data_IF_615330095122
#
_entry.id   IF_615330095122
#
_cell.length_a   1.000
_cell.length_b   1.000
_cell.length_c   1.000
_cell.angle_alpha   90.00
_cell.angle_beta   90.00
_cell.angle_gamma   90.00
#
_symmetry.space_group_name_H-M   'P 1'
#
loop_
_entity.id
_entity.type
_entity.pdbx_description
1 polymer ?
#
# COMPACT_ATOMS: atom_id res chain seq x y z
N UNK A 1 3.66 21.65 -11.43
CA UNK A 1 3.52 20.75 -10.64
C UNK A 1 2.77 20.62 -9.75
N UNK A 2 2.69 18.84 -9.57
CA UNK A 2 1.72 18.13 -8.84
C UNK A 2 2.12 18.57 -7.37
N UNK A 3 0.86 18.89 -6.40
CA UNK A 3 1.38 18.96 -5.24
C UNK A 3 1.80 17.66 -4.56
N UNK A 4 3.49 17.83 -3.44
CA UNK A 4 3.49 16.49 -2.63
C UNK A 4 2.46 15.76 -2.52
N UNK A 5 2.59 14.71 -2.32
CA UNK A 5 1.47 13.96 -1.42
C UNK A 5 1.72 13.97 -0.21
N UNK A 6 0.69 13.99 0.61
CA UNK A 6 0.25 14.70 1.89
C UNK A 6 0.25 12.52 2.86
N UNK A 7 0.87 12.82 3.58
CA UNK A 7 0.72 11.75 4.31
C UNK A 7 0.55 11.94 5.81
N UNK A 8 -0.34 12.14 6.23
CA UNK A 8 -1.12 12.20 7.99
C UNK A 8 -0.75 11.00 9.02
N UNK A 9 -0.03 10.89 9.85
CA UNK A 9 0.49 10.40 10.93
C UNK A 9 -0.82 9.54 11.62
N UNK A 10 -0.92 8.70 11.95
CA UNK A 10 -2.39 8.31 12.67
C UNK A 10 -2.37 7.05 13.74
N UNK A 11 -3.30 6.21 14.43
CA UNK A 11 -2.94 5.37 15.29
C UNK A 11 -4.42 4.78 15.47
N UNK A 12 -4.56 3.58 16.00
CA UNK A 12 -5.65 3.19 16.25
C UNK A 12 -6.32 3.51 14.87
N UNK A 13 -7.87 3.45 15.34
CA UNK A 13 -8.99 3.81 13.89
C UNK A 13 -9.13 4.84 13.18
N UNK A 14 -8.36 6.11 14.37
CA UNK A 14 -8.24 7.35 14.08
C UNK A 14 -8.13 7.80 12.56
N UNK A 15 -8.61 6.92 11.27
CA UNK A 15 -8.12 7.38 9.44
C UNK A 15 -8.77 8.23 9.45
N UNK A 16 -8.18 9.56 8.41
CA UNK A 16 -8.97 10.91 8.20
C UNK A 16 -10.06 11.11 7.11
N UNK A 17 -10.72 11.74 7.79
CA UNK A 17 -12.02 11.37 6.47
C UNK A 17 -11.72 11.86 4.78
N UNK A 18 -10.73 12.01 4.83
CA UNK A 18 -9.70 12.44 3.25
C UNK A 18 -8.66 11.39 3.08
N UNK A 19 -9.16 10.77 3.61
CA UNK A 19 -8.11 9.29 3.15
C UNK A 19 -8.20 8.22 1.86
N UNK A 20 -7.46 8.37 1.53
CA UNK A 20 -7.96 7.25 -0.42
C UNK A 20 -8.17 5.95 0.11
N UNK A 21 -9.75 5.78 0.01
CA UNK A 21 -10.10 4.68 -0.43
C UNK A 21 -9.47 3.35 -1.35
N UNK A 22 -8.86 2.75 -1.16
CA UNK A 22 -8.09 2.17 -3.05
C UNK A 22 -8.24 0.43 -2.79
N UNK A 23 -8.52 0.12 -1.98
CA UNK A 23 -8.60 -1.92 -1.83
C UNK A 23 -10.58 -2.13 -1.19
N UNK A 24 -10.77 -2.98 -1.46
CA UNK A 24 -11.81 -3.86 -1.11
C UNK A 24 -11.64 -4.89 -0.77
N UNK A 25 -12.11 -5.46 0.17
CA UNK A 25 -12.04 -7.12 1.07
C UNK A 25 -13.30 -7.77 0.65
N UNK A 26 -14.25 -6.75 0.19
CA UNK A 26 -15.96 -7.21 0.86
C UNK A 26 -16.49 -5.89 0.49
N UNK A 27 -17.82 -6.00 0.41
CA UNK A 27 -19.13 -5.00 0.13
C UNK A 27 -19.14 -4.45 1.30
N UNK A 28 -18.09 -4.97 2.62
CA UNK A 28 -18.08 -3.70 4.02
C UNK A 28 -17.08 -3.59 4.38
N UNK A 29 -16.58 -4.17 3.79
CA UNK A 29 -14.86 -3.78 4.29
C UNK A 29 -13.60 -3.11 3.22
N UNK A 30 -13.52 -1.74 3.56
CA UNK A 30 -12.59 -1.07 2.67
C UNK A 30 -11.05 -0.84 3.18
N UNK A 31 -9.98 -1.17 2.64
CA UNK A 31 -8.73 -0.61 2.23
C UNK A 31 -8.41 0.81 2.35
N UNK A 32 -7.79 1.59 3.23
CA UNK A 32 -7.47 3.08 2.91
C UNK A 32 -5.87 2.57 1.99
N UNK A 33 -5.11 3.60 1.86
CA UNK A 33 -3.74 3.59 1.38
C UNK A 33 -3.27 4.25 2.45
N UNK A 34 -2.46 3.05 3.19
CA UNK A 34 -1.16 3.41 3.93
C UNK A 34 0.69 2.74 3.88
N UNK A 35 1.22 3.22 4.94
CA UNK A 35 2.15 3.03 5.00
C UNK A 35 3.04 2.69 6.53
N UNK A 36 3.68 1.98 6.80
CA UNK A 36 4.22 1.82 8.48
C UNK A 36 5.95 1.23 8.23
N UNK A 37 6.21 2.06 9.07
CA UNK A 37 7.65 1.43 9.65
C UNK A 37 7.32 -0.02 10.21
N UNK A 38 8.59 -0.75 9.47
CA UNK A 38 8.60 -2.15 9.93
C UNK A 38 10.10 -2.94 9.66
N UNK A 39 10.99 -3.19 10.35
CA UNK A 39 12.23 -3.86 10.56
C UNK A 39 12.95 -2.54 9.37
N UNK A 40 13.36 -1.50 9.93
CA UNK A 40 13.99 -0.35 9.29
C UNK A 40 13.41 -0.26 7.57
N UNK A 41 12.30 -0.60 7.64
CA UNK A 41 11.67 -0.48 6.20
C UNK A 41 10.90 0.67 6.53
N UNK A 42 10.47 1.97 5.70
CA UNK A 42 9.21 2.42 5.31
C UNK A 42 8.33 1.51 4.21
N UNK A 43 7.38 1.05 4.24
CA UNK A 43 6.27 -0.15 3.49
C UNK A 43 5.26 0.32 3.49
N UNK A 44 4.78 0.61 2.20
CA UNK A 44 2.83 0.71 1.66
C UNK A 44 2.57 -0.37 2.09
N UNK A 45 1.06 -0.47 2.38
CA UNK A 45 0.53 -1.59 3.05
C UNK A 45 -0.83 -0.86 3.26
N UNK A 46 -1.75 -1.83 3.60
CA UNK A 46 -3.60 -1.35 3.62
C UNK A 46 -4.14 -0.96 4.61
N UNK A 47 -4.28 -0.18 4.78
CA UNK A 47 -4.67 0.58 6.43
C UNK A 47 -6.51 0.21 6.35
N UNK A 48 -7.01 -0.54 7.77
CA UNK A 48 -8.08 -1.25 7.86
C UNK A 48 -8.70 0.00 9.14
N UNK A 49 -9.79 0.18 9.20
CA UNK A 49 -10.11 1.68 9.98
C UNK A 49 -10.44 0.60 10.81
N UNK A 50 -11.75 -0.16 10.85
CA UNK A 50 -11.57 -1.06 11.89
C UNK A 50 -10.77 -1.49 13.35
N UNK A 51 -9.97 -2.18 12.38
CA UNK A 51 -8.75 -3.14 12.93
C UNK A 51 -8.30 -2.07 13.88
N UNK A 52 -7.40 -0.48 13.15
CA UNK A 52 -6.90 0.34 13.85
C UNK A 52 -5.40 0.18 13.26
N UNK A 53 -5.21 -0.43 12.24
CA UNK A 53 -3.58 -0.76 12.18
C UNK A 53 -3.20 -0.39 10.60
N UNK A 54 -1.99 -0.66 10.30
CA UNK A 54 -1.87 -0.75 8.49
C UNK A 54 -1.55 -2.74 8.83
N UNK A 55 -1.58 -2.78 7.91
CA UNK A 55 -1.10 -4.42 7.38
C UNK A 55 0.31 -3.66 6.13
N UNK A 56 1.52 -4.06 6.57
CA UNK A 56 2.56 -4.13 5.81
C UNK A 56 2.89 -5.51 5.03
N UNK A 57 2.93 -6.07 3.89
CA UNK A 57 3.43 -7.34 3.74
C UNK A 57 5.06 -6.99 3.65
N UNK A 58 5.68 -7.95 4.41
CA UNK A 58 7.15 -8.26 4.50
C UNK A 58 7.45 -9.39 4.84
N UNK A 59 8.50 -10.11 4.03
CA UNK A 59 9.18 -11.09 4.72
C UNK A 59 8.36 -12.44 4.29
N UNK A 60 7.62 -12.44 3.34
CA UNK A 60 6.58 -13.60 3.52
C UNK A 60 5.33 -13.76 4.63
N UNK A 61 5.60 -12.35 5.39
CA UNK A 61 4.18 -12.14 6.43
C UNK A 61 3.12 -10.95 6.33
N UNK A 62 2.29 -10.75 6.58
CA UNK A 62 1.43 -9.73 6.42
C UNK A 62 1.75 -9.62 8.03
N UNK A 63 2.18 -7.89 8.06
CA UNK A 63 2.27 -7.59 9.52
C UNK A 63 1.23 -6.05 10.29
N UNK A 64 0.53 -6.62 11.04
CA UNK A 64 -0.10 -5.66 11.88
C UNK A 64 0.72 -4.52 12.66
N UNK A 65 0.27 -3.35 12.20
CA UNK A 65 1.42 -1.45 12.95
C UNK A 65 0.81 -0.81 13.13
N UNK A 66 0.31 -0.70 14.59
CA UNK A 66 -0.73 0.15 15.09
C UNK A 66 -0.23 1.75 14.82
N UNK A 67 1.24 2.32 14.89
CA UNK A 67 1.07 3.85 14.20
C UNK A 67 1.91 3.28 12.77
N UNK A 68 1.33 4.54 12.00
CA UNK A 68 0.92 4.11 10.37
C UNK A 68 0.73 5.78 9.82
N UNK A 69 1.17 6.02 8.82
CA UNK A 69 0.25 6.57 7.92
C UNK A 69 -0.31 6.59 6.93
N UNK A 70 -1.33 7.62 6.80
CA UNK A 70 -2.32 7.12 5.83
C UNK A 70 -2.40 8.63 4.65
N UNK A 71 -2.26 8.10 3.26
CA UNK A 71 -2.36 8.98 2.18
C UNK A 71 -3.76 9.78 1.78
N UNK A 72 -3.99 11.01 2.35
CA UNK A 72 -4.84 11.95 1.99
C UNK A 72 -4.69 12.72 0.51
N UNK A 73 -5.60 13.74 0.80
CA UNK A 73 -5.74 14.90 -0.13
C UNK A 73 -4.96 14.56 -1.59
N UNK A 74 -4.86 13.40 -2.20
CA UNK A 74 -4.00 13.05 -3.37
C UNK A 74 -5.01 12.88 -4.53
N UNK A 75 -4.95 13.17 -5.57
CA UNK A 75 -5.37 12.93 -6.79
C UNK A 75 -4.63 11.78 -7.44
N UNK A 76 -4.92 10.56 -7.95
CA UNK A 76 -4.61 9.84 -8.65
C UNK A 76 -5.35 8.56 -8.56
N UNK A 77 -4.46 7.76 -9.81
CA UNK A 77 -5.36 6.50 -10.38
C UNK A 77 -4.71 5.31 -10.16
N UNK A 78 -5.26 4.09 -9.91
CA UNK A 78 -4.33 2.90 -10.44
C UNK A 78 -4.30 2.45 -12.11
N UNK A 79 -3.12 2.12 -12.15
CA UNK A 79 -2.88 1.83 -13.85
C UNK A 79 -2.32 0.15 -13.49
N UNK A 80 -2.89 -0.56 -14.63
CA UNK A 80 -2.47 -2.23 -15.07
C UNK A 80 -1.05 -1.73 -15.35
N UNK A 81 -0.32 -2.59 -14.43
CA UNK A 81 1.56 -2.85 -14.95
C UNK A 81 1.37 -4.27 -14.57
N UNK A 82 2.84 -4.97 -15.12
CA UNK A 82 3.35 -5.87 -14.23
C UNK A 82 4.63 -6.25 -14.43
N UNK A 83 5.03 -7.06 -13.41
CA UNK A 83 6.77 -7.36 -13.13
C UNK A 83 7.73 -5.46 -12.54
N UNK A 84 8.64 -5.70 -12.89
CA UNK A 84 9.10 -4.22 -12.70
C UNK A 84 9.16 -2.74 -13.33
N UNK A 85 7.71 -3.09 -13.99
CA UNK A 85 7.44 -2.04 -14.97
C UNK A 85 6.70 -0.81 -14.21
N UNK A 86 7.65 0.12 -13.31
CA UNK A 86 6.90 1.02 -12.78
C UNK A 86 7.09 2.50 -13.69
N UNK A 87 5.49 3.05 -14.11
CA UNK A 87 5.65 4.29 -14.68
C UNK A 87 6.12 5.61 -14.18
N UNK A 88 6.95 6.21 -15.09
CA UNK A 88 7.51 7.46 -14.32
C UNK A 88 6.80 8.38 -13.22
N UNK A 89 5.44 8.52 -13.59
CA UNK A 89 4.44 8.86 -12.41
C UNK A 89 4.02 8.04 -11.38
N UNK A 90 4.61 7.01 -11.07
CA UNK A 90 4.45 6.50 -10.16
C UNK A 90 4.34 6.88 -8.84
N UNK A 91 4.04 6.78 -7.50
CA UNK A 91 3.57 7.88 -6.28
C UNK A 91 4.96 6.78 -5.60
N UNK A 92 6.03 7.39 -5.63
CA UNK A 92 6.81 6.92 -4.15
C UNK A 92 6.00 6.78 -2.86
N UNK A 93 6.30 5.82 -1.89
CA UNK A 93 5.52 5.73 -1.13
C UNK A 93 6.04 5.01 0.07
N UNK A 94 7.22 4.97 0.01
CA UNK A 94 8.21 4.11 1.03
C UNK A 94 9.87 3.54 0.24
N UNK A 95 10.69 2.77 1.45
CA UNK A 95 11.90 2.51 0.64
C UNK A 95 12.40 1.24 1.78
N UNK A 96 13.37 0.86 0.94
CA UNK A 96 13.62 -0.53 2.37
C UNK A 96 15.02 0.17 2.89
N UNK A 97 15.71 -0.60 3.74
CA UNK A 97 16.53 -0.43 4.64
C UNK A 97 17.82 0.02 3.46
N UNK A 98 17.93 -0.80 2.82
CA UNK A 98 18.61 -0.63 1.93
C UNK A 98 18.69 0.47 0.82
N UNK A 99 17.73 1.78 0.89
CA UNK A 99 17.34 2.80 -0.13
C UNK A 99 16.32 2.27 -1.36
N UNK A 100 15.86 1.15 -1.81
CA UNK A 100 15.29 1.02 -2.96
C UNK A 100 13.62 1.60 -2.40
N UNK A 101 13.61 2.13 -3.61
CA UNK A 101 11.72 2.46 -3.24
C UNK A 101 10.98 1.66 -4.00
N UNK A 102 9.74 1.93 -2.70
CA UNK A 102 8.81 1.18 -2.89
C UNK A 102 7.82 2.01 -3.30
N UNK A 103 6.69 1.43 -3.94
CA UNK A 103 5.49 1.94 -4.59
C UNK A 103 4.53 1.46 -3.95
N UNK A 104 2.85 1.80 -4.08
CA UNK A 104 1.97 1.67 -3.75
C UNK A 104 1.19 0.75 -5.46
N UNK A 105 0.76 -0.66 -5.04
CA UNK A 105 0.30 -1.66 -5.42
C UNK A 105 -1.19 -1.73 -5.34
N UNK A 106 -1.83 -2.34 -6.15
CA UNK A 106 -3.26 -2.79 -6.25
C UNK A 106 -3.20 -4.60 -6.37
N UNK A 107 -3.50 -4.77 -6.04
CA UNK A 107 -3.87 -6.70 -6.75
C UNK A 107 -5.44 -7.52 -6.28
N UNK A 108 -5.94 -7.83 -7.82
CA UNK A 108 -6.93 -8.94 -7.27
C UNK A 108 -6.49 -10.17 -7.14
N UNK A 109 -7.41 -10.77 -5.54
CA UNK A 109 -6.66 -11.89 -5.07
C UNK A 109 -8.07 -12.79 -4.81
N UNK A 110 -8.57 -13.50 -5.16
CA UNK A 110 -10.02 -14.18 -5.08
C UNK A 110 -11.36 -13.54 -4.70
N UNK A 111 -11.22 -12.69 -5.52
CA UNK A 111 -12.29 -11.55 -5.86
C UNK A 111 -11.93 -9.87 -5.16
N UNK A 112 -11.03 -10.15 -4.32
CA UNK A 112 -11.07 -8.52 -3.69
C UNK A 112 -9.97 -7.93 -4.30
N UNK A 113 -9.76 -6.67 -4.52
CA UNK A 113 -9.34 -5.87 -4.13
C UNK A 113 -7.82 -5.66 -3.43
N UNK A 114 -6.97 -5.85 -2.70
CA UNK A 114 -5.71 -5.64 -1.76
C UNK A 114 -4.61 -5.07 -2.02
N UNK A 115 -4.01 -3.80 -1.60
CA UNK A 115 -3.37 -3.26 -1.19
C UNK A 115 -2.03 -3.59 -0.60
N UNK A 116 -0.89 -3.00 -0.98
CA UNK A 116 0.30 -3.58 -0.60
C UNK A 116 1.41 -2.75 -1.33
N UNK A 117 2.55 -3.48 -1.78
CA UNK A 117 4.02 -2.99 -1.97
C UNK A 117 4.40 -3.28 -3.62
N UNK A 118 4.72 -2.34 -4.19
CA UNK A 118 5.43 -2.74 -5.53
C UNK A 118 7.14 -3.41 -5.22
N UNK A 119 8.29 -3.58 -5.36
CA UNK A 119 9.14 -3.33 -5.29
C UNK A 119 9.73 -3.73 -6.46
N UNK A 120 10.58 -2.87 -7.21
CA UNK A 120 11.26 -2.93 -8.50
C UNK A 120 12.16 -3.86 -9.21
N UNK A 121 13.24 -3.95 -7.80
CA UNK A 121 14.22 -5.05 -8.34
C UNK A 121 13.68 -6.75 -7.91
N UNK A 122 12.52 -6.98 -7.45
CA UNK A 122 11.78 -7.95 -7.43
C UNK A 122 10.92 -8.65 -8.44
N UNK A 123 10.35 -7.77 -9.15
CA UNK A 123 9.34 -7.54 -10.04
C UNK A 123 8.14 -8.33 -9.25
N UNK A 124 7.77 -7.66 -8.49
CA UNK A 124 6.50 -8.20 -7.91
C UNK A 124 5.76 -7.14 -7.53
N UNK A 125 4.40 -7.28 -7.00
CA UNK A 125 3.43 -6.47 -6.20
C UNK A 125 3.14 -7.34 -5.02
N UNK A 126 3.74 -7.00 -3.65
CA UNK A 126 3.18 -7.87 -2.75
C UNK A 126 1.93 -7.34 -1.45
N UNK A 127 1.39 -7.91 -1.37
CA UNK A 127 0.22 -7.69 -1.02
C UNK A 127 -0.52 -8.62 0.03
N UNK A 128 -1.07 -8.42 1.34
CA UNK A 128 -1.10 -8.81 3.03
C UNK A 128 -2.31 -9.45 2.79
N UNK A 129 -2.70 -10.98 3.09
CA UNK A 129 -4.29 -11.20 3.38
C UNK A 129 -3.71 -13.04 4.03
N UNK A 130 -4.77 -12.74 5.07
CA UNK A 130 -4.77 -13.94 6.55
C UNK A 130 -3.24 -14.67 6.54
N UNK A 131 -2.69 -13.25 6.99
CA UNK A 131 -1.59 -13.13 7.81
C UNK A 131 -0.34 -13.46 6.98
N UNK A 132 -0.43 -13.35 5.80
CA UNK A 132 0.47 -14.17 4.50
C UNK A 132 0.61 -12.77 3.63
N UNK A 133 2.03 -12.86 3.12
CA UNK A 133 2.36 -12.53 1.87
C UNK A 133 2.26 -12.62 0.70
N UNK A 134 1.34 -12.55 0.13
CA UNK A 134 0.97 -13.17 -1.17
C UNK A 134 1.90 -12.08 -2.52
N UNK A 135 2.27 -12.80 -3.45
CA UNK A 135 3.05 -12.21 -4.75
C UNK A 135 2.35 -12.22 -6.09
N UNK A 136 2.10 -11.17 -6.52
CA UNK A 136 1.57 -10.48 -7.75
C UNK A 136 3.10 -10.15 -8.68
N UNK A 137 3.05 -10.83 -10.22
CA UNK A 137 3.49 -10.49 -11.63
C UNK A 137 2.63 -9.52 -12.14
N UNK A 138 1.07 -9.44 -12.04
CA UNK A 138 0.60 -8.31 -12.98
C UNK A 138 -0.06 -7.69 -12.12
N UNK A 139 -0.51 -6.61 -11.83
CA UNK A 139 -0.60 -5.67 -10.51
C UNK A 139 -1.59 -3.94 -11.16
N UNK A 140 -1.72 -3.54 -10.28
CA UNK A 140 -2.02 -1.96 -10.40
C UNK A 140 -1.49 -0.86 -9.52
N UNK A 141 -0.90 -0.01 -10.21
CA UNK A 141 0.28 0.83 -9.33
C UNK A 141 -0.35 2.13 -9.47
N UNK A 142 -0.32 2.75 -8.17
CA UNK A 142 -0.95 4.13 -7.89
C UNK A 142 -0.18 5.02 -8.79
N UNK A 143 -0.66 5.88 -9.72
CA UNK A 143 0.02 7.11 -10.31
C UNK A 143 -0.66 8.32 -10.21
N UNK A 144 -0.15 9.31 -10.05
CA UNK A 144 -0.56 10.85 -10.31
C UNK A 144 -0.96 11.11 -11.20
#
# INVERSE_FOLDING_TARGET
>A
PKPPAKWDKTYGNHVPTNAIAAGKVDNTRIQYIGRAHYKGDLIPGAVVQMAGVCYVPWGGISKYVSNYEVLVDTKGKFVKTSLGKIPSNALPAGKTAKGEVLYICRAHHKGMQLLGKAQKSLERCFVGHEGLEHKFYRYEIYVY
#
